data_IF_904680294451
#
_entry.id   IF_904680294451
#
_cell.length_a   1.000
_cell.length_b   1.000
_cell.length_c   1.000
_cell.angle_alpha   90.00
_cell.angle_beta   90.00
_cell.angle_gamma   90.00
#
_symmetry.space_group_name_H-M   'P 1'
#
loop_
_entity.id
_entity.type
_entity.pdbx_description
1 polymer ?
#
# COMPACT_ATOMS: atom_id res chain seq x y z
N UNK A 1 -32.50 42.13 -44.82
CA UNK A 1 -32.31 40.84 -44.13
C UNK A 1 -31.10 40.08 -44.81
N UNK A 2 -30.02 40.19 -44.39
CA UNK A 2 -28.84 39.34 -45.07
C UNK A 2 -28.67 37.48 -44.72
N UNK A 3 -29.35 37.08 -45.72
CA UNK A 3 -29.56 35.89 -45.99
C UNK A 3 -28.00 35.13 -45.62
N UNK A 4 -28.01 34.16 -44.28
CA UNK A 4 -26.94 33.72 -44.09
C UNK A 4 -26.93 32.56 -44.95
N UNK A 5 -25.57 32.27 -45.37
CA UNK A 5 -25.11 31.09 -46.42
C UNK A 5 -25.09 29.81 -45.94
N UNK A 6 -25.92 28.91 -45.84
CA UNK A 6 -25.88 27.09 -45.07
C UNK A 6 -24.64 26.73 -44.94
N UNK A 7 -23.63 27.08 -46.13
CA UNK A 7 -22.70 25.88 -46.26
C UNK A 7 -21.62 27.06 -44.72
N UNK A 8 -21.89 28.47 -44.97
CA UNK A 8 -21.26 29.39 -43.68
C UNK A 8 -21.20 28.81 -42.09
N UNK A 9 -23.12 28.84 -42.05
CA UNK A 9 -23.51 27.80 -40.40
C UNK A 9 -22.88 26.72 -40.41
N UNK A 10 -22.79 25.98 -41.09
CA UNK A 10 -22.30 24.82 -41.21
C UNK A 10 -20.87 24.78 -40.76
N UNK A 11 -20.09 25.51 -41.85
CA UNK A 11 -18.53 25.69 -41.38
C UNK A 11 -18.40 26.26 -40.05
N UNK A 12 -19.03 27.50 -39.07
CA UNK A 12 -18.91 27.96 -38.29
C UNK A 12 -19.61 26.89 -36.99
N UNK A 13 -20.36 26.00 -37.47
CA UNK A 13 -20.49 24.59 -36.14
C UNK A 13 -19.26 23.85 -36.44
N UNK A 14 -19.16 23.34 -37.27
CA UNK A 14 -17.84 22.37 -37.26
C UNK A 14 -16.40 22.73 -36.58
N UNK A 15 -16.61 24.29 -36.90
CA UNK A 15 -15.44 24.89 -36.25
C UNK A 15 -15.74 24.67 -34.61
N UNK A 16 -16.91 25.39 -34.98
CA UNK A 16 -17.05 25.23 -32.82
C UNK A 16 -16.87 23.67 -32.05
N UNK A 17 -17.36 22.83 -32.75
CA UNK A 17 -17.48 21.48 -32.27
C UNK A 17 -16.04 21.05 -31.91
N UNK A 18 -15.04 21.48 -33.02
CA UNK A 18 -13.71 20.41 -33.14
C UNK A 18 -13.23 21.55 -32.05
N UNK A 19 -13.18 23.06 -31.70
CA UNK A 19 -12.99 23.70 -30.70
C UNK A 19 -13.00 23.05 -29.18
N UNK A 20 -14.19 22.57 -28.85
CA UNK A 20 -15.49 22.00 -28.22
C UNK A 20 -14.63 20.99 -27.40
N UNK A 21 -14.35 19.82 -28.61
CA UNK A 21 -13.62 18.60 -28.42
C UNK A 21 -12.59 18.61 -28.01
N UNK A 22 -11.84 19.41 -28.69
CA UNK A 22 -10.00 19.66 -27.82
C UNK A 22 -9.76 20.19 -26.86
N UNK A 23 -10.35 20.73 -26.33
CA UNK A 23 -11.00 21.66 -24.52
C UNK A 23 -11.25 20.84 -23.84
N UNK A 24 -12.17 19.59 -24.16
CA UNK A 24 -12.61 18.11 -23.56
C UNK A 24 -11.82 17.58 -23.05
N UNK A 25 -11.19 16.79 -24.50
CA UNK A 25 -10.04 16.31 -24.54
C UNK A 25 -8.63 16.38 -23.85
N UNK A 26 -8.29 18.07 -23.50
CA UNK A 26 -7.76 18.06 -22.90
C UNK A 26 -7.76 18.41 -21.11
N UNK A 27 -8.90 18.63 -20.60
CA UNK A 27 -9.75 18.65 -19.29
C UNK A 27 -9.70 17.04 -18.95
N UNK A 28 -9.90 16.15 -19.76
CA UNK A 28 -10.43 14.86 -19.72
C UNK A 28 -8.41 14.12 -19.36
N UNK A 29 -7.79 14.27 -20.11
CA UNK A 29 -6.66 14.32 -20.43
C UNK A 29 -5.79 14.55 -18.94
N UNK A 30 -6.11 15.91 -18.43
CA UNK A 30 -5.43 16.43 -17.48
C UNK A 30 -5.97 15.75 -15.87
N UNK A 31 -7.74 15.43 -15.91
CA UNK A 31 -8.35 14.92 -15.06
C UNK A 31 -8.21 13.64 -14.77
N UNK A 32 -8.17 12.46 -16.11
CA UNK A 32 -7.48 11.62 -16.44
C UNK A 32 -5.74 10.80 -15.39
N UNK A 33 -5.07 11.36 -15.33
CA UNK A 33 -3.47 11.84 -15.01
C UNK A 33 -3.82 12.11 -13.63
N UNK A 34 -4.49 13.22 -13.07
CA UNK A 34 -4.82 13.47 -11.24
C UNK A 34 -5.54 12.07 -10.73
N UNK A 35 -7.13 11.25 -11.33
CA UNK A 35 -7.35 10.37 -10.82
C UNK A 35 -6.36 9.21 -10.83
N UNK A 36 -5.33 8.78 -11.79
CA UNK A 36 -4.69 8.02 -11.36
C UNK A 36 -3.37 8.26 -10.42
N UNK A 37 -3.08 9.12 -10.26
CA UNK A 37 -2.44 9.61 -9.39
C UNK A 37 -2.94 9.26 -8.01
N UNK A 38 -4.33 9.56 -7.71
CA UNK A 38 -5.09 9.51 -6.65
C UNK A 38 -5.15 7.47 -6.35
N UNK A 39 -5.22 6.86 -7.74
CA UNK A 39 -5.31 5.43 -7.47
C UNK A 39 -4.06 4.60 -6.84
N UNK A 40 -2.80 5.29 -7.44
CA UNK A 40 -1.69 5.11 -7.22
C UNK A 40 -1.49 5.35 -5.77
N UNK A 41 -2.28 6.54 -5.11
CA UNK A 41 -1.89 6.80 -4.47
C UNK A 41 -2.60 6.24 -2.73
N UNK A 42 -3.49 5.35 -3.24
CA UNK A 42 -4.73 4.95 -2.31
C UNK A 42 -4.20 3.25 -2.17
N UNK A 43 -3.77 2.53 -3.45
CA UNK A 43 -2.87 1.76 -3.77
C UNK A 43 -1.77 1.33 -2.79
N UNK A 44 -1.09 2.48 -2.38
CA UNK A 44 0.20 1.86 -1.58
C UNK A 44 -0.49 2.58 -0.42
N UNK A 45 -1.27 3.18 -0.03
CA UNK A 45 -1.79 3.15 1.15
C UNK A 45 -2.74 2.03 2.17
N UNK A 46 -3.66 1.38 1.07
CA UNK A 46 -4.07 -0.07 1.11
C UNK A 46 -2.78 -1.34 1.27
N UNK A 47 -1.87 -1.02 0.65
CA UNK A 47 -0.49 -1.96 1.26
C UNK A 47 -0.21 -1.72 2.06
N UNK A 48 0.28 -0.72 2.71
CA UNK A 48 0.97 -0.25 3.83
C UNK A 48 0.13 -0.91 5.22
N UNK A 49 -1.46 -0.67 4.89
CA UNK A 49 -2.33 -0.72 5.81
C UNK A 49 -2.55 -2.54 6.19
N UNK A 50 -2.43 -2.90 5.24
CA UNK A 50 -2.37 -4.52 4.87
C UNK A 50 -1.03 -4.89 5.69
N UNK A 51 0.15 -4.67 5.26
CA UNK A 51 1.44 -5.05 6.31
C UNK A 51 1.15 -4.73 7.59
N UNK A 52 0.86 -3.63 8.02
CA UNK A 52 0.79 -3.10 9.43
C UNK A 52 -0.16 -3.84 10.39
N UNK A 53 -1.67 -4.74 9.45
CA UNK A 53 -2.31 -5.41 10.24
C UNK A 53 -1.74 -6.51 10.51
N UNK A 54 -0.97 -7.29 9.13
CA UNK A 54 -0.19 -8.38 9.16
C UNK A 54 1.00 -8.16 10.49
N UNK A 55 1.60 -7.79 10.69
CA UNK A 55 2.34 -7.05 11.68
C UNK A 55 2.18 -7.13 12.80
N UNK A 56 0.71 -6.59 13.16
CA UNK A 56 -0.54 -6.73 14.53
C UNK A 56 -0.68 -7.95 15.00
N UNK A 57 -1.12 -8.45 13.98
CA UNK A 57 -1.48 -9.87 13.78
C UNK A 57 -0.34 -11.00 14.51
N UNK A 58 0.68 -10.78 13.84
CA UNK A 58 1.82 -11.49 14.17
C UNK A 58 2.36 -11.17 15.12
N UNK A 59 2.48 -9.84 16.05
CA UNK A 59 2.56 -9.23 17.83
C UNK A 59 1.41 -10.47 18.52
N UNK A 60 0.27 -9.92 17.95
CA UNK A 60 -1.16 -10.26 18.63
C UNK A 60 -0.77 -12.05 18.94
N UNK A 61 -0.34 -12.96 17.98
CA UNK A 61 -0.03 -13.72 18.21
C UNK A 61 1.01 -14.47 18.92
N UNK A 62 2.39 -13.51 18.99
CA UNK A 62 2.94 -14.31 20.52
C UNK A 62 2.77 -13.68 21.27
N UNK A 63 1.79 -12.44 21.59
CA UNK A 63 1.55 -12.61 22.54
C UNK A 63 0.57 -13.33 23.16
N UNK A 64 -0.52 -14.31 22.61
CA UNK A 64 -1.11 -15.47 23.04
C UNK A 64 -0.22 -16.40 22.82
N UNK A 65 0.35 -16.59 21.97
CA UNK A 65 1.49 -18.00 22.74
C UNK A 65 2.06 -17.53 24.21
N UNK A 66 2.69 -16.32 24.60
CA UNK A 66 3.50 -15.80 25.52
C UNK A 66 2.47 -15.82 26.79
N UNK A 67 1.17 -15.76 27.05
CA UNK A 67 0.12 -15.87 27.79
C UNK A 67 -0.36 -17.29 27.89
N UNK A 68 -0.51 -18.04 26.55
CA UNK A 68 -0.96 -19.49 27.48
C UNK A 68 0.40 -20.19 27.71
N UNK A 69 1.39 -19.77 27.64
CA UNK A 69 2.91 -20.35 28.02
C UNK A 69 2.87 -19.86 29.50
N UNK A 70 2.75 -18.66 30.13
CA UNK A 70 2.66 -18.42 31.55
C UNK A 70 1.52 -18.76 31.89
N UNK A 71 0.45 -19.41 31.70
CA UNK A 71 -0.67 -20.05 32.19
C UNK A 71 -0.32 -21.65 32.05
N UNK A 72 0.51 -22.11 31.68
CA UNK A 72 0.95 -23.25 32.40
C UNK A 72 2.28 -23.74 32.75
N UNK A 73 2.28 -22.53 33.22
CA UNK A 73 3.83 -22.48 34.44
C UNK A 73 4.86 -22.29 33.66
N UNK A 74 5.24 -22.05 32.53
CA UNK A 74 6.53 -21.53 31.91
C UNK A 74 7.04 -20.07 32.02
N UNK A 75 7.97 -20.17 33.16
CA UNK A 75 8.36 -18.80 33.34
C UNK A 75 10.01 -18.47 32.60
N UNK A 76 9.75 -17.28 32.54
CA UNK A 76 10.92 -16.75 30.98
C UNK A 76 12.36 -16.90 32.16
N UNK A 77 13.11 -17.67 32.13
CA UNK A 77 14.67 -18.06 32.23
C UNK A 77 15.92 -17.32 31.96
N UNK A 78 16.13 -16.06 33.16
CA UNK A 78 17.01 -15.47 32.59
C UNK A 78 18.53 -15.59 33.07
N UNK A 79 18.45 -16.56 33.92
CA UNK A 79 19.82 -17.07 34.43
C UNK A 79 20.22 -18.30 33.25
N UNK A 80 20.86 -18.34 32.19
CA UNK A 80 21.31 -19.18 31.56
C UNK A 80 22.52 -19.72 32.20
N UNK A 81 22.08 -20.82 32.50
CA UNK A 81 23.30 -21.53 33.20
C UNK A 81 24.61 -21.91 32.48
N UNK A 82 25.61 -21.25 32.09
CA UNK A 82 26.72 -21.62 31.33
C UNK A 82 27.45 -22.85 32.01
N UNK A 83 27.23 -23.85 31.71
CA UNK A 83 28.09 -25.04 32.60
C UNK A 83 29.59 -24.99 31.80
N UNK A 84 30.23 -24.37 32.12
CA UNK A 84 31.77 -24.27 31.99
C UNK A 84 32.29 -25.55 31.83
N UNK A 85 32.28 -26.24 31.63
CA UNK A 85 32.84 -27.96 31.47
C UNK A 85 34.92 -27.55 32.05
N UNK A 86 34.72 -27.51 33.12
CA UNK A 86 36.05 -27.81 33.97
C UNK A 86 36.44 -29.13 33.40
N UNK A 87 37.68 -28.62 32.96
CA UNK A 87 38.62 -30.16 32.48
C UNK A 87 38.64 -31.14 32.46
N UNK A 88 38.95 -32.22 31.86
CA UNK A 88 38.69 -33.74 31.52
C UNK A 88 39.56 -33.92 32.55
N UNK A 89 39.23 -34.86 33.48
CA UNK A 89 39.24 -35.56 34.56
C UNK A 89 40.15 -37.11 34.13
N UNK A 90 40.28 -37.22 32.57
CA UNK A 90 40.36 -38.53 32.19
C UNK A 90 41.62 -38.86 31.34
N UNK A 91 42.84 -38.17 31.14
CA UNK A 91 44.36 -38.55 31.29
C UNK A 91 44.77 -38.76 31.90
N UNK A 92 44.78 -39.82 32.55
CA UNK A 92 46.25 -40.69 33.32
C UNK A 92 45.57 -41.83 33.50
N UNK A 93 46.36 -42.94 32.18
CA UNK A 93 47.88 -44.04 32.53
C UNK A 93 48.03 -44.85 31.34
#
# INVERSE_FOLDING_TARGET
MKKINLPVLIIILVVGLTLGQLLLTHRLATDGEMVKEFELKAARLEDKNEILRQEITQLGSLREVAQKAEKLGFVHNSHLLHFTPELPVAMNY
#
